data_IF_316135637939
#
_entry.id   IF_316135637939
#
_cell.length_a   1.000
_cell.length_b   1.000
_cell.length_c   1.000
_cell.angle_alpha   90.00
_cell.angle_beta   90.00
_cell.angle_gamma   90.00
#
_symmetry.space_group_name_H-M   'P 1'
#
loop_
_entity.id
_entity.type
_entity.pdbx_description
1 polymer ?
#
# COMPACT_ATOMS: atom_id res chain seq x y z
N UNK A 1 20.68 -15.95 -12.55
CA UNK A 1 19.89 -16.66 -11.67
C UNK A 1 18.55 -17.44 -12.16
N UNK A 2 18.78 -18.49 -12.66
CA UNK A 2 17.98 -19.25 -13.03
C UNK A 2 16.37 -18.26 -12.59
N UNK A 3 15.51 -18.23 -13.55
CA UNK A 3 13.67 -17.99 -13.75
C UNK A 3 13.09 -18.29 -12.53
N UNK A 4 12.22 -17.61 -11.88
CA UNK A 4 11.63 -17.97 -10.51
C UNK A 4 10.13 -18.73 -11.22
N UNK A 5 10.15 -19.95 -10.25
CA UNK A 5 9.31 -20.70 -10.26
C UNK A 5 8.63 -21.24 -8.56
N UNK A 6 7.64 -22.10 -9.06
CA UNK A 6 6.75 -22.41 -7.70
C UNK A 6 7.88 -23.23 -6.98
N UNK A 7 8.63 -24.08 -7.18
CA UNK A 7 10.14 -24.81 -6.88
C UNK A 7 10.78 -23.78 -5.91
N UNK A 8 11.11 -22.89 -6.32
CA UNK A 8 11.94 -22.25 -5.74
C UNK A 8 11.77 -20.87 -5.45
N UNK A 9 10.37 -20.67 -5.61
CA UNK A 9 9.85 -19.03 -4.91
C UNK A 9 10.46 -18.80 -3.62
N UNK A 10 10.21 -19.64 -2.82
CA UNK A 10 10.51 -19.35 -1.28
C UNK A 10 11.96 -19.05 -1.05
N UNK A 11 12.85 -19.66 -1.62
CA UNK A 11 14.46 -19.43 -1.27
C UNK A 11 14.73 -18.12 -2.11
N UNK A 12 14.12 -18.05 -3.35
CA UNK A 12 14.04 -16.27 -4.17
C UNK A 12 13.67 -15.44 -3.33
N UNK A 13 12.33 -15.52 -2.64
CA UNK A 13 11.75 -14.51 -1.18
C UNK A 13 12.89 -14.65 -0.34
N UNK A 14 13.15 -15.09 0.61
CA UNK A 14 14.22 -15.61 1.11
C UNK A 14 15.33 -14.29 1.27
N UNK A 15 15.91 -14.89 0.09
CA UNK A 15 17.27 -14.09 -0.21
C UNK A 15 17.37 -12.85 -0.62
N UNK A 16 15.74 -12.29 -1.24
CA UNK A 16 15.57 -11.31 -1.92
C UNK A 16 15.38 -10.56 -0.22
N UNK A 17 14.74 -10.82 0.49
CA UNK A 17 14.50 -9.66 2.25
C UNK A 17 16.42 -10.29 2.72
N UNK A 18 16.83 -10.82 2.73
CA UNK A 18 18.22 -11.41 3.13
C UNK A 18 19.16 -9.88 2.68
N UNK A 19 19.26 -9.63 1.14
CA UNK A 19 19.80 -9.09 0.75
C UNK A 19 19.36 -7.12 1.09
N UNK A 20 18.23 -7.55 0.81
CA UNK A 20 17.79 -5.69 1.44
C UNK A 20 18.15 -5.61 2.47
N UNK A 21 18.00 -6.50 4.26
CA UNK A 21 18.27 -6.32 4.97
C UNK A 21 19.66 -6.03 5.66
N UNK A 22 20.66 -6.72 4.69
CA UNK A 22 22.10 -6.91 4.80
C UNK A 22 22.47 -5.08 3.94
N UNK A 23 21.90 -4.97 2.97
CA UNK A 23 22.10 -3.40 2.55
C UNK A 23 21.20 -2.16 3.17
N UNK A 24 20.89 -2.09 4.01
CA UNK A 24 19.94 -1.59 4.81
C UNK A 24 20.80 0.29 4.90
N UNK A 25 22.19 0.01 5.32
CA UNK A 25 22.56 1.07 5.54
C UNK A 25 23.16 1.87 3.98
N UNK A 26 22.69 1.24 2.85
CA UNK A 26 23.02 2.11 1.45
C UNK A 26 21.70 2.49 0.91
N UNK A 27 20.42 2.66 1.79
CA UNK A 27 19.31 2.99 1.50
C UNK A 27 19.50 4.61 1.51
N UNK A 28 19.49 5.88 0.94
CA UNK A 28 19.36 6.95 0.84
C UNK A 28 18.64 7.62 1.86
N UNK A 29 17.72 6.88 2.26
CA UNK A 29 16.52 7.50 2.98
C UNK A 29 15.74 6.19 3.57
N UNK A 30 15.17 7.07 4.84
CA UNK A 30 14.36 6.37 5.67
C UNK A 30 13.35 6.77 5.89
N UNK A 31 11.77 6.58 5.50
CA UNK A 31 10.72 7.11 6.02
C UNK A 31 10.28 6.71 7.04
N UNK A 32 9.66 7.03 7.77
CA UNK A 32 8.59 6.69 9.02
C UNK A 32 7.05 7.25 9.52
N UNK A 33 6.34 6.61 9.14
CA UNK A 33 4.85 6.99 9.97
C UNK A 33 3.93 5.87 10.87
N UNK A 34 3.62 6.84 11.61
CA UNK A 34 3.31 6.45 13.24
C UNK A 34 1.61 6.16 12.49
N UNK A 35 1.09 4.68 12.09
CA UNK A 35 -0.04 4.37 12.01
C UNK A 35 -0.91 3.37 13.08
N UNK A 36 -2.75 3.45 12.70
CA UNK A 36 -2.89 2.69 13.88
C UNK A 36 -2.52 1.47 14.78
N UNK A 37 -1.99 1.39 15.72
CA UNK A 37 -1.62 0.19 16.16
C UNK A 37 -0.39 -0.37 15.62
N UNK A 38 0.78 0.56 14.38
CA UNK A 38 1.50 0.06 13.98
C UNK A 38 2.70 1.47 13.82
N UNK A 39 3.68 0.93 14.00
CA UNK A 39 4.88 1.77 13.30
C UNK A 39 5.92 1.56 11.87
N UNK A 40 5.71 2.00 10.91
CA UNK A 40 6.29 1.58 9.70
C UNK A 40 7.39 2.47 9.84
N UNK A 41 8.39 1.59 9.06
CA UNK A 41 10.04 2.17 8.76
C UNK A 41 9.95 1.99 7.15
N UNK A 42 10.35 2.23 6.50
CA UNK A 42 10.48 2.26 5.03
C UNK A 42 12.12 2.85 4.25
N UNK A 43 12.57 1.78 4.03
CA UNK A 43 14.25 2.22 3.60
C UNK A 43 13.95 2.23 2.22
N UNK A 44 13.95 3.71 1.05
CA UNK A 44 13.66 3.78 0.02
C UNK A 44 14.38 4.93 -0.61
N UNK A 45 14.91 4.78 -2.28
CA UNK A 45 15.17 5.68 -2.95
C UNK A 45 14.77 7.04 -3.09
N UNK A 46 15.33 7.70 -3.04
CA UNK A 46 14.67 9.65 -3.62
C UNK A 46 13.82 9.27 -5.02
N UNK A 47 12.76 10.50 -4.69
CA UNK A 47 11.37 10.23 -5.83
C UNK A 47 9.73 9.81 -5.10
N UNK A 48 9.54 9.81 -6.02
CA UNK A 48 7.88 9.62 -6.27
C UNK A 48 7.19 8.85 -4.93
N UNK A 49 7.83 7.69 -4.79
CA UNK A 49 7.54 6.26 -3.83
C UNK A 49 8.00 6.89 -2.25
N UNK A 50 8.88 7.78 -2.12
CA UNK A 50 9.66 8.44 -0.98
C UNK A 50 8.84 9.10 -0.77
N UNK A 51 8.35 10.04 -1.43
CA UNK A 51 7.36 11.06 -1.29
C UNK A 51 5.78 10.79 -1.27
N UNK A 52 5.68 9.54 -1.76
CA UNK A 52 4.18 8.92 -1.62
C UNK A 52 4.20 8.51 -0.25
N UNK A 53 5.58 7.80 0.62
CA UNK A 53 5.35 6.88 1.56
C UNK A 53 5.62 8.20 2.72
N UNK A 54 6.48 9.64 2.81
CA UNK A 54 6.18 10.54 3.57
C UNK A 54 4.60 10.78 4.15
N UNK A 55 3.61 11.12 2.36
CA UNK A 55 2.83 12.19 2.73
C UNK A 55 1.56 11.35 2.42
N UNK A 56 1.63 9.83 2.32
CA UNK A 56 0.49 9.30 1.63
C UNK A 56 0.07 8.75 2.80
N UNK A 57 0.14 8.96 3.87
CA UNK A 57 -0.27 7.91 5.04
C UNK A 57 -1.23 8.82 5.94
N UNK A 58 -2.59 8.80 6.50
CA UNK A 58 -2.92 9.46 7.87
C UNK A 58 -2.13 8.89 8.91
N UNK A 59 -1.39 9.79 9.75
CA UNK A 59 -1.06 9.37 10.96
C UNK A 59 -1.69 9.19 12.16
N UNK A 60 -1.80 8.33 12.98
CA UNK A 60 -2.26 7.76 14.21
C UNK A 60 -2.18 8.51 15.26
N UNK A 61 -3.47 9.05 16.05
CA UNK A 61 -3.29 10.48 17.26
C UNK A 61 -1.93 9.89 18.16
N UNK A 62 -1.32 11.14 18.60
CA UNK A 62 -0.47 10.95 19.26
C UNK A 62 -0.30 10.44 20.68
N UNK A 63 -1.73 10.09 21.69
CA UNK A 63 -2.00 9.32 22.59
C UNK A 63 -2.26 7.76 22.15
N UNK A 64 -1.10 7.17 21.37
CA UNK A 64 -1.30 5.74 21.32
C UNK A 64 -0.18 5.19 22.47
N UNK A 65 -0.87 3.74 22.34
CA UNK A 65 -0.09 2.57 23.22
C UNK A 65 0.92 2.50 22.13
N UNK A 66 2.47 1.31 22.89
CA UNK A 66 3.36 0.90 21.83
C UNK A 66 2.85 0.70 21.09
N UNK A 67 3.73 0.85 19.80
CA UNK A 67 3.11 0.12 18.28
C UNK A 67 4.03 -0.86 17.73
N UNK A 68 3.59 -1.70 17.44
CA UNK A 68 4.37 -3.05 16.59
C UNK A 68 5.25 -2.50 15.81
N UNK A 69 6.42 -2.28 15.35
CA UNK A 69 7.33 -2.14 14.21
C UNK A 69 7.46 -3.05 13.30
N UNK A 70 7.12 -2.33 12.13
CA UNK A 70 7.01 -2.96 10.76
C UNK A 70 8.29 -2.51 9.96
N UNK A 71 9.30 -3.22 9.46
CA UNK A 71 10.13 -2.51 8.46
C UNK A 71 9.80 -2.85 6.67
N UNK A 72 9.85 -1.96 6.09
CA UNK A 72 9.70 -2.30 4.69
C UNK A 72 11.31 -1.54 4.34
N UNK A 73 11.60 -2.23 3.35
CA UNK A 73 12.87 -2.01 2.03
C UNK A 73 11.92 -2.01 0.44
N UNK A 74 12.41 -0.88 0.14
CA UNK A 74 11.77 -0.43 -1.40
C UNK A 74 13.40 -0.77 -2.10
N UNK A 75 13.52 -2.02 -2.64
CA UNK A 75 14.88 -2.09 -3.19
C UNK A 75 14.91 -2.03 -4.61
N UNK A 76 15.90 -2.09 -5.34
CA UNK A 76 16.14 -2.03 -6.94
C UNK A 76 17.97 -1.90 -6.94
N UNK A 77 18.43 -2.21 -8.41
CA UNK A 77 19.73 -2.27 -8.50
C UNK A 77 20.53 -1.62 -7.94
N UNK A 78 19.64 -0.04 -8.02
CA UNK A 78 20.91 1.16 -8.30
C UNK A 78 21.07 1.45 -6.44
N UNK A 79 20.55 0.16 -5.70
CA UNK A 79 21.16 0.52 -4.45
C UNK A 79 22.43 -0.84 -4.26
N UNK A 80 23.79 -0.30 -4.00
CA UNK A 80 24.75 -1.10 -2.89
C UNK A 80 23.89 -2.60 -2.78
N UNK A 81 24.32 -3.90 -3.10
CA UNK A 81 23.77 -5.07 -2.70
C UNK A 81 22.81 -5.33 -3.31
N UNK A 82 21.99 -4.88 -3.97
CA UNK A 82 20.44 -5.71 -4.56
C UNK A 82 20.71 -5.86 -5.58
N UNK A 83 20.55 -7.22 -6.12
CA UNK A 83 20.41 -7.60 -7.28
C UNK A 83 18.84 -6.80 -8.01
N UNK A 84 18.90 -6.80 -9.59
CA UNK A 84 17.59 -7.27 -10.34
C UNK A 84 17.12 -8.15 -9.76
N UNK A 85 15.65 -8.01 -10.10
CA UNK A 85 14.71 -9.08 -10.06
C UNK A 85 14.75 -10.32 -11.17
N UNK A 86 14.29 -10.81 -10.74
CA UNK A 86 14.53 -12.34 -11.65
C UNK A 86 12.91 -12.31 -11.81
N UNK A 87 12.83 -12.46 -13.70
CA UNK A 87 11.62 -12.68 -14.10
C UNK A 87 10.90 -14.11 -13.36
N UNK A 88 9.56 -14.23 -13.26
CA UNK A 88 9.04 -15.84 -13.63
C UNK A 88 9.29 -16.55 -14.88
N UNK A 89 9.17 -17.97 -14.85
CA UNK A 89 9.97 -18.62 -15.67
C UNK A 89 8.30 -19.22 -16.46
N UNK A 90 8.71 -19.89 -17.16
CA UNK A 90 7.32 -20.18 -18.35
C UNK A 90 6.20 -20.95 -17.87
N UNK A 91 6.59 -21.66 -16.74
CA UNK A 91 5.74 -22.72 -15.48
C UNK A 91 4.60 -21.90 -15.17
N UNK A 92 3.32 -22.32 -15.15
CA UNK A 92 1.88 -21.95 -14.71
C UNK A 92 1.94 -20.84 -13.06
N UNK A 93 1.43 -20.20 -13.39
CA UNK A 93 1.04 -18.85 -12.38
C UNK A 93 -0.23 -18.83 -12.19
N UNK A 94 -0.53 -19.11 -10.69
CA UNK A 94 -1.61 -18.84 -10.44
C UNK A 94 -1.69 -17.76 -9.16
N UNK A 95 -2.57 -16.73 -8.67
CA UNK A 95 -2.25 -15.82 -7.67
C UNK A 95 -2.45 -17.00 -6.46
N UNK A 96 -3.53 -17.86 -5.95
CA UNK A 96 -3.82 -18.80 -5.44
C UNK A 96 -2.91 -19.54 -5.15
N UNK A 97 -1.99 -20.40 -6.20
CA UNK A 97 -0.94 -21.71 -5.73
C UNK A 97 0.53 -20.78 -5.37
N UNK A 98 0.56 -19.44 -6.02
CA UNK A 98 1.51 -18.60 -5.25
C UNK A 98 1.83 -18.27 -4.02
N UNK A 99 0.42 -18.16 -3.65
CA UNK A 99 0.22 -17.29 -2.09
C UNK A 99 0.51 -18.09 -1.14
N UNK A 100 -0.07 -19.59 -1.54
CA UNK A 100 -0.15 -20.68 -0.24
C UNK A 100 1.23 -21.03 -0.50
N UNK A 101 1.90 -21.25 -1.55
CA UNK A 101 3.73 -21.84 -1.53
C UNK A 101 4.46 -21.21 -0.44
N UNK A 102 4.11 -19.55 -0.35
CA UNK A 102 4.56 -18.82 0.54
C UNK A 102 3.94 -19.32 1.64
N UNK A 103 2.87 -18.84 2.25
CA UNK A 103 2.35 -18.84 3.45
C UNK A 103 2.70 -20.49 3.86
N UNK A 104 2.81 -21.62 3.18
CA UNK A 104 3.16 -23.13 3.96
C UNK A 104 4.91 -22.61 4.61
N UNK A 105 5.81 -21.69 3.62
CA UNK A 105 6.61 -20.92 4.37
C UNK A 105 6.62 -20.09 5.18
N UNK A 106 5.80 -20.06 5.70
CA UNK A 106 5.38 -18.68 6.61
C UNK A 106 5.98 -17.30 5.76
N UNK A 107 5.57 -16.86 5.11
CA UNK A 107 5.91 -15.73 4.28
C UNK A 107 5.04 -15.75 3.38
N UNK A 108 4.61 -14.07 2.97
CA UNK A 108 3.23 -13.88 1.98
C UNK A 108 4.12 -12.59 0.79
N UNK A 109 3.43 -12.80 -0.38
CA UNK A 109 4.08 -12.04 -1.20
C UNK A 109 3.42 -11.59 -2.45
N UNK A 110 3.36 -10.84 -3.27
CA UNK A 110 2.88 -10.66 -4.58
C UNK A 110 3.90 -10.60 -5.92
N UNK A 111 3.64 -10.53 -6.67
CA UNK A 111 4.23 -10.59 -7.89
C UNK A 111 3.23 -9.70 -9.29
N UNK A 112 3.74 -8.72 -9.80
CA UNK A 112 3.35 -7.78 -10.56
C UNK A 112 4.43 -8.35 -12.35
N UNK A 113 3.91 -9.20 -12.99
CA UNK A 113 4.30 -9.25 -13.87
C UNK A 113 5.12 -8.51 -15.10
N UNK A 114 4.21 -7.18 -15.45
CA UNK A 114 4.77 -6.67 -16.65
C UNK A 114 5.83 -5.73 -16.13
N UNK A 115 6.32 -5.80 -14.69
CA UNK A 115 7.85 -5.18 -14.09
C UNK A 115 8.86 -6.00 -13.60
N UNK A 116 8.41 -7.10 -13.03
CA UNK A 116 8.82 -8.52 -12.43
C UNK A 116 9.01 -7.30 -11.16
N UNK A 117 8.13 -6.60 -10.52
CA UNK A 117 8.03 -6.56 -9.13
C UNK A 117 7.23 -7.68 -7.87
N UNK A 118 8.21 -7.14 -7.75
CA UNK A 118 8.02 -8.46 -6.48
C UNK A 118 7.85 -7.86 -4.92
N UNK A 119 7.15 -8.56 -4.00
CA UNK A 119 7.22 -7.91 -2.80
C UNK A 119 6.93 -8.88 -1.95
N UNK A 120 7.85 -9.00 -0.88
CA UNK A 120 7.71 -10.22 -0.15
C UNK A 120 7.64 -9.74 1.53
N UNK A 121 7.21 -10.68 2.40
CA UNK A 121 6.72 -10.63 3.68
C UNK A 121 6.92 -11.32 4.42
N UNK A 122 7.84 -11.22 5.49
CA UNK A 122 7.97 -12.46 6.75
C UNK A 122 7.24 -11.74 8.20
N UNK A 123 5.79 -11.78 8.09
CA UNK A 123 5.11 -11.77 8.86
C UNK A 123 5.92 -12.15 10.56
N UNK A 124 6.30 -13.01 11.07
CA UNK A 124 7.21 -13.59 12.35
C UNK A 124 8.15 -12.20 12.56
N UNK A 125 9.11 -12.02 11.40
CA UNK A 125 10.09 -10.97 11.96
C UNK A 125 9.58 -9.43 11.29
N UNK A 126 8.44 -9.29 11.18
CA UNK A 126 7.60 -8.39 10.31
C UNK A 126 8.44 -7.43 9.15
N UNK A 127 9.37 -8.02 8.34
CA UNK A 127 10.03 -7.29 7.27
C UNK A 127 9.45 -7.57 6.17
N UNK A 128 9.53 -6.43 5.23
CA UNK A 128 8.90 -6.50 3.83
C UNK A 128 10.15 -5.98 2.92
N UNK A 129 9.71 -6.67 1.99
CA UNK A 129 10.52 -6.08 0.52
C UNK A 129 10.11 -6.12 -0.51
N UNK A 130 10.02 -4.62 -1.46
CA UNK A 130 9.50 -4.24 -2.31
C UNK A 130 10.23 -4.44 -3.62
N UNK A 131 10.79 -5.60 -4.21
CA UNK A 131 11.90 -5.30 -5.07
C UNK A 131 11.72 -4.97 -6.62
N UNK A 132 12.22 -3.48 -7.07
CA UNK A 132 11.45 -2.92 -8.60
C UNK A 132 12.74 -3.27 -9.43
N UNK A 133 12.72 -3.10 -11.04
CA UNK A 133 13.99 -2.90 -11.50
C UNK A 133 14.73 -1.63 -11.63
N UNK A 134 13.84 -0.55 -11.19
CA UNK A 134 14.35 0.36 -11.13
C UNK A 134 13.87 1.43 -9.87
N UNK A 135 14.51 2.43 -9.75
CA UNK A 135 13.35 3.06 -8.44
C UNK A 135 12.50 3.75 -9.23
N UNK A 136 11.53 3.96 -10.35
CA UNK A 136 10.97 4.53 -10.75
C UNK A 136 10.19 3.60 -11.89
N UNK A 137 10.52 2.01 -11.51
CA UNK A 137 9.52 0.63 -11.85
C UNK A 137 9.00 0.27 -10.90
N UNK A 138 7.57 0.95 -10.85
CA UNK A 138 6.45 0.42 -9.92
C UNK A 138 4.89 0.69 -10.91
N UNK A 139 4.01 -0.68 -10.47
CA UNK A 139 2.95 -0.29 -10.77
C UNK A 139 2.33 1.59 -11.16
N UNK A 140 1.37 1.81 -11.62
CA UNK A 140 1.30 3.52 -11.40
C UNK A 140 0.31 3.75 -10.41
N UNK A 141 0.00 2.80 -9.29
CA UNK A 141 -1.33 2.74 -8.13
C UNK A 141 -0.40 2.77 -7.31
N UNK A 142 1.01 2.86 -7.08
CA UNK A 142 1.85 2.36 -6.02
C UNK A 142 1.88 3.72 -4.78
N UNK A 143 2.14 4.80 -5.71
CA UNK A 143 2.38 6.00 -5.27
C UNK A 143 0.65 6.28 -4.44
N UNK A 144 -0.30 6.10 -4.91
CA UNK A 144 -1.44 6.35 -4.73
C UNK A 144 -1.75 5.64 -3.11
N UNK A 145 -1.46 4.31 -3.02
CA UNK A 145 -1.66 3.36 -1.89
C UNK A 145 -0.27 2.65 -1.20
N UNK A 146 1.30 3.64 -1.04
CA UNK A 146 1.86 3.41 -1.07
C UNK A 146 1.88 2.09 -0.15
N UNK A 147 2.68 0.89 -0.25
CA UNK A 147 3.22 -0.02 0.57
C UNK A 147 1.97 -1.06 1.32
N UNK A 148 0.50 -1.13 0.33
CA UNK A 148 -0.32 -1.49 0.58
C UNK A 148 -0.45 -2.75 0.71
N UNK A 149 0.35 -3.51 0.14
CA UNK A 149 0.35 -5.17 0.26
C UNK A 149 0.87 -5.13 1.81
N UNK A 150 1.81 -4.82 2.03
CA UNK A 150 2.57 -4.98 3.75
C UNK A 150 1.50 -4.19 4.85
N UNK A 151 0.58 -2.99 4.83
CA UNK A 151 -0.33 -2.77 5.23
C UNK A 151 -1.11 -3.97 5.03
N UNK A 152 -1.53 -4.56 4.59
CA UNK A 152 -2.94 -5.66 4.30
C UNK A 152 -2.66 -6.48 5.37
N UNK A 153 -1.48 -7.15 4.68
CA UNK A 153 -0.57 -8.72 5.91
C UNK A 153 -0.77 -8.23 7.49
N UNK A 154 0.28 -6.93 7.68
CA UNK A 154 0.34 -6.47 9.16
C UNK A 154 -1.05 -6.33 10.16
N UNK A 155 -2.20 -5.49 8.91
CA UNK A 155 -3.36 -5.54 9.64
C UNK A 155 -4.22 -6.77 10.01
N UNK A 156 -4.06 -7.42 9.12
CA UNK A 156 -4.72 -8.74 8.83
C UNK A 156 -4.24 -9.63 9.88
N UNK A 157 -3.04 -9.71 10.31
CA UNK A 157 -2.72 -10.72 11.51
C UNK A 157 -2.78 -9.86 12.85
N UNK A 158 -3.85 -8.79 12.89
CA UNK A 158 -4.20 -7.84 13.89
C UNK A 158 -5.73 -8.09 14.33
N UNK A 159 -6.31 -8.91 13.20
CA UNK A 159 -7.90 -8.88 13.05
C UNK A 159 -8.84 -7.69 12.43
N UNK A 160 -7.48 -7.19 12.08
CA UNK A 160 -8.17 -5.82 10.81
C UNK A 160 -7.88 -6.17 9.13
N UNK A 161 -9.05 -5.46 8.65
CA UNK A 161 -9.07 -5.67 7.28
C UNK A 161 -8.85 -3.99 6.51
N UNK A 162 -7.89 -4.34 5.78
CA UNK A 162 -8.11 -3.23 4.32
C UNK A 162 -9.32 -3.33 3.12
N UNK A 163 -10.65 -2.67 3.86
CA UNK A 163 -11.53 -2.37 2.96
C UNK A 163 -11.18 -1.65 1.54
N UNK A 164 -11.68 -1.96 0.34
CA UNK A 164 -11.66 -1.15 -0.75
C UNK A 164 -12.81 -0.32 -0.61
N UNK A 165 -13.44 0.70 -0.38
CA UNK A 165 -14.62 1.01 0.45
C UNK A 165 -14.48 3.14 0.59
N UNK A 166 -15.71 3.58 0.25
CA UNK A 166 -15.45 4.49 -0.05
C UNK A 166 -16.26 4.94 1.92
N UNK A 167 -16.51 6.45 2.43
CA UNK A 167 -17.07 6.18 4.10
C UNK A 167 -17.78 7.33 3.93
N UNK A 168 -19.06 7.65 4.45
CA UNK A 168 -19.47 9.06 5.19
C UNK A 168 -20.04 8.73 6.31
N UNK A 169 -20.16 9.73 7.29
CA UNK A 169 -20.34 9.39 8.43
C UNK A 169 -21.23 11.17 8.97
N UNK A 170 -21.39 11.06 10.01
CA UNK A 170 -22.23 12.11 10.97
C UNK A 170 -22.37 11.49 12.75
N UNK A 171 -22.21 12.68 13.06
CA UNK A 171 -21.70 12.21 14.83
C UNK A 171 -20.99 11.38 15.23
N UNK A 172 -20.13 11.07 14.93
CA UNK A 172 -19.48 9.23 15.22
C UNK A 172 -19.71 7.94 14.54
N UNK A 173 -21.37 8.02 13.87
CA UNK A 173 -21.55 7.37 12.64
C UNK A 173 -21.62 7.09 11.34
N UNK A 174 -21.37 6.14 10.82
CA UNK A 174 -21.42 6.01 9.35
C UNK A 174 -21.60 4.72 8.72
N UNK A 175 -21.55 5.20 6.89
CA UNK A 175 -21.63 3.78 6.06
C UNK A 175 -20.38 3.61 5.59
N UNK A 176 -19.70 2.07 5.06
CA UNK A 176 -19.43 2.25 3.89
C UNK A 176 -20.05 2.12 2.68
N UNK A 177 -19.48 2.68 1.75
CA UNK A 177 -19.67 2.48 -0.01
C UNK A 177 -19.02 1.24 -0.26
N UNK A 178 -19.45 0.61 -0.73
CA UNK A 178 -19.10 -0.72 -1.64
C UNK A 178 -19.82 -0.69 -3.28
N UNK A 179 -18.77 -1.33 -3.96
CA UNK A 179 -18.75 -1.29 -5.68
C UNK A 179 -17.48 -1.04 -6.22
N UNK A 180 -18.01 -1.30 -7.26
CA UNK A 180 -16.99 -1.59 -8.45
C UNK A 180 -16.34 -0.22 -8.52
N UNK A 181 -14.97 -0.23 -9.19
CA UNK A 181 -14.07 0.67 -10.06
C UNK A 181 -15.02 1.39 -10.97
N UNK A 182 -15.20 2.97 -10.73
CA UNK A 182 -16.53 4.00 -11.75
C UNK A 182 -17.61 3.64 -10.98
N UNK A 183 -18.29 3.11 -9.66
CA UNK A 183 -19.36 3.17 -9.34
C UNK A 183 -20.25 4.44 -8.79
N UNK A 184 -19.18 5.30 -8.69
CA UNK A 184 -19.53 6.77 -8.05
C UNK A 184 -18.72 6.92 -6.24
N UNK A 185 -18.34 6.15 -6.16
CA UNK A 185 -18.25 5.92 -4.33
C UNK A 185 -17.02 6.99 -4.31
N UNK A 186 -16.04 7.40 -5.06
CA UNK A 186 -15.17 8.79 -4.77
C UNK A 186 -15.81 10.10 -4.59
N UNK A 187 -17.33 10.30 -6.14
CA UNK A 187 -17.78 11.14 -6.27
C UNK A 187 -18.80 11.95 -4.95
N UNK A 188 -19.28 10.44 -4.14
CA UNK A 188 -20.40 10.68 -3.51
C UNK A 188 -19.73 10.64 -1.89
N UNK A 189 -18.14 10.41 -1.31
CA UNK A 189 -17.60 10.82 -0.29
C UNK A 189 -17.74 12.42 -0.66
N UNK A 190 -16.80 12.44 -1.61
CA UNK A 190 -16.58 13.97 -2.05
C UNK A 190 -17.21 15.07 -1.96
N UNK A 191 -18.93 14.63 -2.52
CA UNK A 191 -20.35 15.28 -2.07
C UNK A 191 -20.90 15.28 -0.86
N UNK A 192 -20.55 14.47 0.15
CA UNK A 192 -20.60 14.27 1.00
C UNK A 192 -19.81 15.66 2.18
N UNK A 193 -18.73 15.01 1.79
CA UNK A 193 -17.91 16.14 2.12
C UNK A 193 -18.02 17.49 2.30
N UNK A 194 -18.25 17.80 1.60
CA UNK A 194 -18.63 19.47 0.51
C UNK A 194 -19.84 20.01 1.26
N UNK A 195 -20.65 18.74 1.91
CA UNK A 195 -22.28 18.95 2.67
C UNK A 195 -22.10 19.02 3.77
N UNK A 196 -21.13 18.78 5.10
CA UNK A 196 -20.83 18.61 6.20
C UNK A 196 -21.00 17.68 6.63
N UNK A 197 -21.05 16.64 5.77
CA UNK A 197 -20.31 14.85 6.11
C UNK A 197 -18.89 14.59 6.61
N UNK A 198 -18.34 13.77 7.56
CA UNK A 198 -17.20 13.35 7.74
C UNK A 198 -16.91 11.98 6.92
N UNK A 199 -15.60 11.91 6.70
CA UNK A 199 -15.15 10.57 5.75
C UNK A 199 -13.75 10.14 6.56
N UNK A 200 -13.80 8.79 6.52
CA UNK A 200 -12.37 8.27 6.99
C UNK A 200 -11.82 8.06 5.15
N UNK A 201 -12.11 8.02 4.14
CA UNK A 201 -11.34 7.59 3.11
C UNK A 201 -12.56 6.94 1.82
N UNK A 202 -11.87 6.79 0.72
CA UNK A 202 -12.68 6.45 -0.40
C UNK A 202 -11.92 5.74 -1.33
N UNK A 203 -11.14 4.90 -1.18
CA UNK A 203 -10.31 3.92 -1.56
C UNK A 203 -10.21 2.76 -0.60
N UNK A 204 -9.23 2.96 -0.10
CA UNK A 204 -8.99 2.10 0.70
C UNK A 204 -9.03 2.35 2.71
N UNK A 205 -9.48 1.76 3.27
CA UNK A 205 -9.88 2.41 4.63
C UNK A 205 -9.48 1.04 5.45
N UNK A 206 -9.55 1.22 6.56
CA UNK A 206 -8.31 0.17 7.66
C UNK A 206 -10.12 0.13 8.64
N UNK A 207 -11.08 -1.59 8.29
CA UNK A 207 -11.97 -1.77 9.12
C UNK A 207 -11.23 -2.65 10.38
N UNK A 208 -12.08 -2.23 11.50
CA UNK A 208 -11.52 -2.97 13.17
C UNK A 208 -12.82 -3.47 13.45
N UNK A 209 -12.96 -4.84 13.62
CA UNK A 209 -14.04 -5.60 13.78
C UNK A 209 -14.24 -5.92 15.32
N UNK A 210 -12.87 -6.04 15.83
CA UNK A 210 -12.78 -6.25 17.35
C UNK A 210 -13.81 -5.75 18.38
N UNK A 211 -14.15 -4.42 18.27
CA UNK A 211 -14.68 -3.83 19.54
C UNK A 211 -16.71 -3.24 18.51
N UNK A 212 -16.96 -4.16 17.88
CA UNK A 212 -17.62 -3.27 16.51
C UNK A 212 -17.23 -3.35 15.39
N UNK A 213 -17.92 -2.61 14.32
CA UNK A 213 -17.29 -1.94 12.77
C UNK A 213 -16.87 -0.88 13.02
N UNK A 214 -15.87 -0.49 13.12
CA UNK A 214 -15.11 0.76 13.27
C UNK A 214 -14.11 0.73 11.89
N UNK A 215 -14.68 1.85 10.82
CA UNK A 215 -13.47 2.18 9.97
C UNK A 215 -12.33 3.92 10.27
N UNK A 216 -11.03 3.49 10.15
CA UNK A 216 -10.45 4.58 10.36
C UNK A 216 -9.83 4.84 9.03
N UNK A 217 -8.95 5.92 9.03
CA UNK A 217 -8.59 6.65 8.17
C UNK A 217 -6.89 5.63 7.92
N UNK A 218 -6.41 5.82 6.89
CA UNK A 218 -4.86 5.23 6.91
C UNK A 218 -4.54 5.90 5.45
N UNK A 219 -5.32 5.97 4.16
CA UNK A 219 -4.23 6.63 3.11
C UNK A 219 -5.17 8.49 3.20
N UNK A 220 -3.76 9.13 2.60
CA UNK A 220 -4.71 10.37 2.44
C UNK A 220 -4.79 10.99 1.39
N UNK A 221 -5.22 10.25 0.32
CA UNK A 221 -5.91 10.56 -1.02
C UNK A 221 -7.22 10.24 -0.94
N UNK A 222 -7.42 10.81 -1.67
CA UNK A 222 -8.89 11.26 -2.46
C UNK A 222 -9.32 11.12 -4.05
N UNK A 223 -9.49 10.86 -4.77
CA UNK A 223 -9.70 10.15 -6.20
C UNK A 223 -10.58 10.84 -7.21
N UNK A 224 -10.29 12.00 -7.60
CA UNK A 224 -12.06 12.06 -8.77
C UNK A 224 -11.49 12.68 -10.16
N UNK A 225 -12.38 11.74 -10.86
CA UNK A 225 -12.54 11.90 -12.39
C UNK A 225 -12.82 13.05 -12.61
N UNK A 226 -12.11 14.05 -13.76
CA UNK A 226 -12.56 15.39 -14.40
C UNK A 226 -13.79 15.71 -14.48
N UNK A 227 -15.32 14.77 -14.86
CA UNK A 227 -16.13 14.87 -14.80
C UNK A 227 -16.99 15.23 -13.36
N UNK A 228 -16.36 14.89 -12.37
CA UNK A 228 -16.50 14.55 -11.07
C UNK A 228 -16.10 16.17 -10.63
N UNK A 229 -15.29 15.83 -10.68
CA UNK A 229 -14.62 17.06 -10.35
C UNK A 229 -15.41 18.48 -10.99
N UNK A 230 -15.57 18.90 -12.03
CA UNK A 230 -16.42 19.81 -12.29
C UNK A 230 -17.91 19.89 -12.03
N UNK A 231 -18.46 18.91 -11.79
CA UNK A 231 -19.38 18.57 -11.25
C UNK A 231 -19.87 19.45 -9.48
N UNK A 232 -18.92 18.59 -9.08
CA UNK A 232 -18.30 18.98 -7.66
C UNK A 232 -18.37 20.56 -7.44
N UNK A 233 -17.79 21.08 -8.17
CA UNK A 233 -17.09 22.43 -8.26
C UNK A 233 -15.95 22.56 -7.50
N UNK A 234 -15.08 21.56 -7.55
CA UNK A 234 -13.73 21.16 -6.62
C UNK A 234 -12.90 21.94 -6.91
N UNK A 235 -12.53 22.71 -8.31
CA UNK A 235 -11.71 23.71 -8.65
C UNK A 235 -11.75 24.78 -7.49
N UNK A 236 -12.50 25.46 -7.53
CA UNK A 236 -13.28 26.88 -6.39
C UNK A 236 -13.09 26.10 -5.04
N UNK A 237 -12.90 24.75 -4.72
CA UNK A 237 -13.04 24.80 -3.66
C UNK A 237 -12.00 24.11 -3.00
N UNK A 238 -10.97 23.69 -3.68
CA UNK A 238 -9.55 23.03 -3.48
C UNK A 238 -8.69 24.16 -3.53
N UNK A 239 -7.74 24.42 -2.37
CA UNK A 239 -6.33 25.14 -2.79
C UNK A 239 -5.54 24.54 -3.81
N UNK A 240 -5.15 23.43 -3.61
CA UNK A 240 -4.73 22.79 -4.47
C UNK A 240 -5.05 21.58 -5.06
N UNK A 241 -4.93 20.63 -6.17
CA UNK A 241 -4.97 19.61 -6.13
C UNK A 241 -4.25 18.93 -7.38
N UNK A 242 -3.90 17.22 -7.46
CA UNK A 242 -2.42 16.83 -8.22
C UNK A 242 -3.34 16.78 -9.66
N UNK A 243 -1.86 16.53 -10.29
CA UNK A 243 -1.85 15.91 -12.12
C UNK A 243 -2.56 15.08 -12.06
N UNK A 244 -3.57 14.42 -13.52
CA UNK A 244 -4.41 13.42 -13.66
C UNK A 244 -3.22 12.03 -13.23
N UNK A 245 -3.85 11.11 -13.01
CA UNK A 245 -3.06 9.88 -12.52
C UNK A 245 -3.44 8.96 -14.13
N UNK A 246 -2.89 7.67 -13.89
CA UNK A 246 -3.03 6.60 -14.60
C UNK A 246 -4.49 6.21 -14.94
N UNK A 247 -5.70 6.35 -14.02
CA UNK A 247 -6.70 6.46 -14.21
C UNK A 247 -7.81 7.54 -14.89
N UNK A 248 -6.86 8.42 -15.04
CA UNK A 248 -7.43 9.82 -15.83
C UNK A 248 -8.02 10.32 -14.70
N UNK A 249 -7.68 10.36 -13.09
CA UNK A 249 -8.35 11.69 -11.95
C UNK A 249 -7.23 11.53 -11.09
N UNK A 250 -7.49 13.21 -10.73
CA UNK A 250 -6.82 14.22 -10.10
C UNK A 250 -6.85 13.45 -8.75
#
# INVERSE_FOLDING_TARGET
>A
MPNVTLENLVDYARHVLAQAESSAEHYPLTRKASLPHLDLTANVSAGALADAVAHGFVPAPGNRTPADICRVFVAHPGIDGIAAPVSWGQGPFTQHGFATRLAEAGLRGNHFHDLDFWQFYDPQRRVGVQLMASADAFPPWEPGAPLRPFLHWEYAARGMRLAHAGTLGANGKGVLLAGAGGAGKSGTVAAGLLNGLDSVGDDYVLVDLSNGVTARPLFSTLKQDPQGFVRLGLKHRLKAHGPLNWQGKH
#
